data_IF_029696324002
#
_entry.id   IF_029696324002
#
_cell.length_a   1.000
_cell.length_b   1.000
_cell.length_c   1.000
_cell.angle_alpha   90.00
_cell.angle_beta   90.00
_cell.angle_gamma   90.00
#
_symmetry.space_group_name_H-M   'P 1'
#
loop_
_entity.id
_entity.type
_entity.pdbx_description
1 polymer ?
#
# COMPACT_ATOMS: atom_id res chain seq x y z
N UNK A 1 -69.32 63.51 56.76
CA UNK A 1 -68.67 63.94 56.21
C UNK A 1 -67.05 62.78 56.53
N UNK A 2 -66.76 63.02 57.88
CA UNK A 2 -65.27 62.17 58.09
C UNK A 2 -65.22 61.11 57.28
N UNK A 3 -66.12 60.19 57.46
CA UNK A 3 -66.20 58.83 57.33
C UNK A 3 -65.72 58.81 55.32
N UNK A 4 -66.84 59.82 54.66
CA UNK A 4 -66.37 59.82 53.13
C UNK A 4 -65.34 60.35 52.89
N UNK A 5 -64.51 61.16 53.48
CA UNK A 5 -63.33 61.94 53.63
C UNK A 5 -62.08 60.62 53.37
N UNK A 6 -62.18 59.97 54.50
CA UNK A 6 -61.32 58.83 54.96
C UNK A 6 -61.17 57.87 54.07
N UNK A 7 -62.29 57.16 53.24
CA UNK A 7 -62.73 56.19 52.51
C UNK A 7 -61.85 57.22 50.31
N UNK A 8 -62.41 58.20 50.48
CA UNK A 8 -61.78 58.51 49.54
C UNK A 8 -59.94 59.08 49.32
N UNK A 9 -59.73 59.31 50.73
CA UNK A 9 -58.16 59.02 51.08
C UNK A 9 -57.50 57.88 51.00
N UNK A 10 -57.91 56.80 51.53
CA UNK A 10 -57.48 55.43 51.22
C UNK A 10 -57.64 54.89 49.88
N UNK A 11 -58.71 55.13 49.00
CA UNK A 11 -58.58 54.80 47.68
C UNK A 11 -57.52 55.65 46.98
N UNK A 12 -57.41 56.77 47.24
CA UNK A 12 -56.13 57.73 46.59
C UNK A 12 -54.98 57.14 47.08
N UNK A 13 -54.76 56.93 48.12
CA UNK A 13 -53.60 56.18 48.74
C UNK A 13 -53.06 54.84 48.15
N UNK A 14 -54.23 53.87 48.14
CA UNK A 14 -53.97 52.83 47.62
C UNK A 14 -53.73 52.87 45.56
N UNK A 15 -54.17 54.27 45.12
CA UNK A 15 -53.77 54.02 44.16
C UNK A 15 -52.88 54.17 43.79
N UNK A 16 -52.23 55.69 44.19
CA UNK A 16 -50.60 56.33 44.71
C UNK A 16 -49.60 54.85 44.79
N UNK A 17 -49.94 54.14 45.80
CA UNK A 17 -49.28 53.31 45.73
C UNK A 17 -49.38 51.62 44.53
N UNK A 18 -50.50 52.04 44.09
CA UNK A 18 -50.72 50.77 42.80
C UNK A 18 -49.52 51.88 41.52
N UNK A 19 -49.54 52.99 41.80
CA UNK A 19 -49.22 53.94 40.23
C UNK A 19 -47.59 53.55 41.06
N UNK A 20 -46.99 53.71 41.87
CA UNK A 20 -45.92 53.70 42.33
C UNK A 20 -44.76 52.24 42.16
N UNK A 21 -45.69 50.98 42.57
CA UNK A 21 -44.98 49.94 42.06
C UNK A 21 -44.97 49.47 40.27
N UNK A 22 -45.80 50.28 39.84
CA UNK A 22 -45.90 49.99 38.31
C UNK A 22 -44.68 50.65 37.56
N UNK A 23 -44.43 51.79 38.25
CA UNK A 23 -43.52 52.75 37.76
C UNK A 23 -42.12 52.38 38.20
N UNK A 24 -42.14 51.40 39.60
CA UNK A 24 -40.59 50.40 39.76
C UNK A 24 -40.88 49.05 38.79
N UNK A 25 -41.95 48.41 38.45
CA UNK A 25 -41.52 47.52 37.54
C UNK A 25 -40.94 47.81 36.47
N UNK A 26 -41.64 48.69 35.73
CA UNK A 26 -41.47 50.01 34.40
C UNK A 26 -39.80 49.91 34.53
N UNK A 27 -39.14 50.84 35.63
CA UNK A 27 -37.96 50.69 35.55
C UNK A 27 -37.12 49.16 35.69
N UNK A 28 -37.47 48.41 36.49
CA UNK A 28 -36.96 47.52 36.82
C UNK A 28 -36.58 46.76 35.49
N UNK A 29 -37.90 46.32 34.35
CA UNK A 29 -37.70 45.90 33.25
C UNK A 29 -37.19 46.27 32.43
N UNK A 30 -36.67 47.89 32.36
CA UNK A 30 -36.18 48.49 31.59
C UNK A 30 -34.41 48.13 31.43
N UNK A 31 -34.11 48.61 32.91
CA UNK A 31 -32.99 47.80 33.31
C UNK A 31 -32.62 46.43 33.51
N UNK A 32 -33.33 45.93 33.30
CA UNK A 32 -33.08 43.77 32.99
C UNK A 32 -33.06 43.76 31.43
N UNK A 33 -33.74 44.84 30.37
CA UNK A 33 -33.37 44.76 29.04
C UNK A 33 -32.28 45.42 28.80
N UNK A 34 -31.65 46.46 29.21
CA UNK A 34 -30.74 47.19 28.83
C UNK A 34 -28.97 46.04 29.26
N UNK A 35 -29.50 45.42 30.65
CA UNK A 35 -28.49 44.81 30.96
C UNK A 35 -28.14 43.56 29.60
N UNK A 36 -29.56 42.55 29.87
CA UNK A 36 -29.72 41.66 28.86
C UNK A 36 -28.73 41.90 27.25
N UNK A 37 -28.88 43.25 26.66
CA UNK A 37 -28.32 43.89 25.73
C UNK A 37 -26.95 44.13 25.46
N UNK A 38 -26.22 44.36 26.97
CA UNK A 38 -25.28 44.63 26.87
C UNK A 38 -24.69 43.24 27.02
N UNK A 39 -25.30 42.21 27.71
CA UNK A 39 -24.33 40.45 27.63
C UNK A 39 -24.74 40.54 26.74
N UNK A 40 -25.95 40.64 24.87
CA UNK A 40 -25.84 40.12 23.98
C UNK A 40 -24.77 40.49 23.18
N UNK A 41 -24.22 41.68 23.77
CA UNK A 41 -23.49 42.85 22.92
C UNK A 41 -21.99 42.07 23.27
N UNK A 42 -21.61 41.99 24.40
CA UNK A 42 -20.33 41.39 24.76
C UNK A 42 -20.22 40.12 24.01
N UNK A 43 -21.12 39.16 24.15
CA UNK A 43 -21.31 37.64 24.07
C UNK A 43 -21.05 38.13 22.34
N UNK A 44 -21.65 38.49 21.73
CA UNK A 44 -21.51 38.32 20.27
C UNK A 44 -19.88 39.05 19.70
N UNK A 45 -19.05 39.75 20.64
CA UNK A 45 -17.76 40.14 20.04
C UNK A 45 -17.02 38.93 20.89
N UNK A 46 -17.46 38.48 21.82
CA UNK A 46 -16.59 36.88 21.97
C UNK A 46 -16.77 36.19 20.88
N UNK A 47 -17.79 35.89 20.68
CA UNK A 47 -18.09 34.55 19.31
C UNK A 47 -17.35 35.48 17.98
N UNK A 48 -17.03 36.92 18.02
CA UNK A 48 -16.78 37.15 17.01
C UNK A 48 -15.00 37.43 16.75
N UNK A 49 -14.81 37.42 17.92
CA UNK A 49 -13.12 36.90 18.14
C UNK A 49 -12.86 35.59 17.79
N UNK A 50 -13.47 34.46 18.23
CA UNK A 50 -13.37 33.27 18.18
C UNK A 50 -13.31 33.09 17.25
N UNK A 51 -14.10 33.61 16.27
CA UNK A 51 -14.12 33.15 14.93
C UNK A 51 -13.38 33.19 13.71
N UNK A 52 -12.66 34.46 14.16
CA UNK A 52 -11.12 35.06 13.82
C UNK A 52 -10.33 34.20 13.98
N UNK A 53 -10.02 33.84 15.18
CA UNK A 53 -8.81 32.99 15.60
C UNK A 53 -8.87 32.09 14.95
N UNK A 54 -10.06 31.42 14.80
CA UNK A 54 -10.30 29.78 13.87
C UNK A 54 -9.78 29.78 12.71
N UNK A 55 -10.42 31.36 12.00
CA UNK A 55 -10.10 31.33 10.73
C UNK A 55 -8.68 31.47 10.32
N UNK A 56 -7.52 32.39 11.61
CA UNK A 56 -6.50 32.29 11.12
C UNK A 56 -5.62 30.72 11.50
N UNK A 57 -6.02 29.86 12.19
CA UNK A 57 -5.66 28.54 12.45
C UNK A 57 -6.15 27.86 11.48
N UNK A 58 -7.29 27.72 10.77
CA UNK A 58 -7.37 27.03 9.38
C UNK A 58 -6.50 27.58 8.33
N UNK A 59 -6.31 28.55 8.21
CA UNK A 59 -5.39 29.54 7.14
C UNK A 59 -3.67 28.70 7.43
N UNK A 60 -3.46 28.69 8.59
CA UNK A 60 -2.11 28.42 9.02
C UNK A 60 -2.13 26.78 8.50
N UNK A 61 -3.07 26.06 9.17
CA UNK A 61 -2.76 24.32 8.73
C UNK A 61 -2.99 24.33 7.34
N UNK A 62 -3.45 25.10 6.35
CA UNK A 62 -4.12 24.68 5.23
C UNK A 62 -2.49 25.39 4.60
N UNK A 63 -2.23 26.51 5.20
CA UNK A 63 -0.60 26.68 4.51
C UNK A 63 0.35 25.47 4.86
N UNK A 64 0.77 24.89 5.70
CA UNK A 64 1.37 23.74 6.33
C UNK A 64 0.90 22.54 5.15
N UNK A 65 -0.54 22.28 4.92
CA UNK A 65 -0.71 21.10 4.22
C UNK A 65 -0.48 21.42 2.94
N UNK A 66 -0.02 22.52 1.98
CA UNK A 66 0.54 22.78 0.98
C UNK A 66 2.42 22.19 1.48
N UNK A 67 2.72 22.65 2.10
CA UNK A 67 4.41 22.77 2.50
C UNK A 67 4.45 20.78 2.57
N UNK A 68 3.47 20.13 2.96
CA UNK A 68 3.40 18.99 3.25
C UNK A 68 3.50 18.33 2.52
N UNK A 69 2.36 18.69 1.50
CA UNK A 69 2.09 17.78 -0.10
C UNK A 69 3.34 18.12 -0.92
N UNK A 70 3.95 19.22 -0.95
CA UNK A 70 5.12 19.68 -1.84
C UNK A 70 6.17 18.89 -1.55
N UNK A 71 6.62 18.84 0.02
CA UNK A 71 7.83 17.39 0.65
C UNK A 71 7.46 16.28 0.56
N UNK A 72 5.99 15.72 0.52
CA UNK A 72 5.87 14.15 0.21
C UNK A 72 5.83 13.83 -1.55
N UNK A 73 5.55 14.60 -2.60
CA UNK A 73 6.08 14.37 -3.88
C UNK A 73 7.69 14.60 -4.25
N UNK A 74 8.54 15.72 -3.49
CA UNK A 74 9.52 15.21 -3.90
C UNK A 74 10.25 14.38 -2.79
N UNK A 75 9.80 13.47 -1.58
CA UNK A 75 10.31 12.40 -1.40
C UNK A 75 10.16 10.90 -2.28
N UNK A 76 8.86 11.38 -2.50
CA UNK A 76 8.58 10.38 -3.97
C UNK A 76 9.01 10.10 -5.03
N UNK A 77 10.03 11.16 -5.63
CA UNK A 77 10.61 11.35 -6.22
C UNK A 77 11.80 11.16 -6.35
N UNK A 78 11.96 11.59 -5.00
CA UNK A 78 13.85 11.03 -4.43
C UNK A 78 13.19 9.26 -4.40
N UNK A 79 12.33 8.70 -3.88
CA UNK A 79 12.08 7.30 -3.54
C UNK A 79 12.65 6.84 -5.13
N UNK A 80 12.04 6.87 -5.96
CA UNK A 80 12.29 6.55 -7.49
C UNK A 80 12.94 6.77 -7.85
N UNK A 81 14.47 7.25 -7.52
CA UNK A 81 15.48 8.03 -7.92
C UNK A 81 16.24 6.76 -7.72
N UNK A 82 16.60 6.32 -6.64
CA UNK A 82 16.73 5.83 -5.30
C UNK A 82 16.70 4.36 -6.10
N UNK A 83 14.95 3.97 -6.05
CA UNK A 83 14.98 2.49 -6.68
C UNK A 83 16.10 2.50 -8.20
N UNK A 84 15.36 3.31 -8.83
CA UNK A 84 16.62 3.30 -10.32
C UNK A 84 17.99 3.34 -10.09
N UNK A 85 18.66 4.30 -9.05
CA UNK A 85 20.08 3.83 -8.53
C UNK A 85 20.44 2.31 -8.55
N UNK A 86 19.79 1.61 -7.36
CA UNK A 86 19.54 0.50 -6.87
C UNK A 86 19.51 -0.85 -8.07
N UNK A 87 18.38 -0.51 -8.45
CA UNK A 87 18.15 -1.45 -10.27
C UNK A 87 19.56 -1.26 -10.90
N UNK A 88 19.76 0.15 -11.22
CA UNK A 88 21.58 -0.35 -12.46
C UNK A 88 22.50 -0.50 -11.54
N UNK A 89 22.25 -0.06 -10.23
CA UNK A 89 23.78 -0.72 -9.17
C UNK A 89 23.90 -2.42 -8.75
N UNK A 90 22.69 -2.74 -8.89
CA UNK A 90 22.00 -4.57 -8.88
C UNK A 90 22.51 -4.68 -10.32
N UNK A 91 22.20 -4.38 -11.62
CA UNK A 91 22.25 -4.73 -12.90
C UNK A 91 23.94 -4.49 -13.51
N UNK A 92 24.69 -3.86 -12.74
CA UNK A 92 26.32 -3.64 -13.04
C UNK A 92 26.64 -4.85 -12.04
N UNK A 93 26.82 -4.72 -10.72
CA UNK A 93 27.19 -6.11 -10.19
C UNK A 93 26.74 -7.47 -10.14
N UNK A 94 26.18 -7.36 -11.08
CA UNK A 94 24.96 -8.99 -11.57
C UNK A 94 26.46 -9.48 -12.61
N UNK A 95 27.68 -7.91 -12.88
CA UNK A 95 28.58 -8.63 -14.08
C UNK A 95 29.62 -9.05 -13.45
N UNK A 96 30.02 -8.72 -12.07
CA UNK A 96 31.27 -8.65 -11.51
C UNK A 96 31.13 -9.57 -10.64
N UNK A 97 30.46 -10.06 -9.81
CA UNK A 97 30.40 -11.12 -9.38
C UNK A 97 28.88 -11.91 -8.61
N UNK A 98 29.19 -13.59 -8.35
CA UNK A 98 28.33 -14.31 -8.81
C UNK A 98 27.28 -13.87 -6.95
N UNK A 99 26.23 -13.75 -6.90
CA UNK A 99 25.46 -13.93 -5.45
C UNK A 99 25.44 -15.07 -4.34
N UNK A 100 25.92 -14.60 -3.62
CA UNK A 100 26.13 -15.83 -2.36
C UNK A 100 24.44 -16.35 -2.29
N UNK A 101 24.32 -17.37 -1.75
CA UNK A 101 22.94 -17.68 -1.39
C UNK A 101 22.68 -16.80 -0.36
N UNK A 102 22.93 -16.33 0.46
CA UNK A 102 22.11 -15.50 1.26
C UNK A 102 21.85 -14.47 0.78
N UNK A 103 22.79 -13.75 0.18
CA UNK A 103 22.40 -12.55 -1.07
C UNK A 103 20.85 -12.70 -1.92
N UNK A 104 21.05 -13.77 -2.55
CA UNK A 104 20.10 -14.49 -3.39
C UNK A 104 18.76 -14.14 -2.27
N UNK A 105 18.75 -15.37 -1.73
CA UNK A 105 17.33 -15.51 -0.42
C UNK A 105 16.68 -13.85 -0.65
N UNK A 106 17.66 -12.96 -0.05
CA UNK A 106 17.13 -11.12 0.40
C UNK A 106 16.22 -10.79 -0.68
N UNK A 107 16.56 -11.10 -2.08
CA UNK A 107 15.98 -11.06 -2.90
C UNK A 107 14.68 -11.78 -3.78
N UNK A 108 14.78 -13.02 -3.53
CA UNK A 108 13.59 -14.51 -3.52
C UNK A 108 13.25 -14.54 -2.19
N UNK A 109 12.86 -13.69 -0.77
CA UNK A 109 12.55 -13.56 0.45
C UNK A 109 11.30 -15.26 0.54
N UNK A 110 10.68 -15.72 0.29
CA UNK A 110 9.67 -16.78 0.16
C UNK A 110 8.91 -17.37 -0.87
N UNK A 111 8.55 -18.26 -0.94
CA UNK A 111 8.31 -19.23 -1.76
C UNK A 111 6.69 -18.75 -2.33
N UNK A 112 6.06 -18.03 -2.06
CA UNK A 112 4.73 -17.24 -2.25
C UNK A 112 5.83 -16.25 -3.67
N UNK A 113 6.83 -15.22 -3.17
CA UNK A 113 7.28 -14.00 -4.14
C UNK A 113 8.17 -15.30 -5.45
N UNK A 114 8.57 -16.43 -5.32
CA UNK A 114 8.90 -17.58 -5.90
C UNK A 114 7.54 -17.67 -6.77
N UNK A 115 6.76 -18.20 -6.30
CA UNK A 115 5.34 -18.73 -7.17
C UNK A 115 4.53 -17.68 -7.99
N UNK A 116 4.97 -16.10 -7.43
CA UNK A 116 4.21 -14.80 -8.18
C UNK A 116 5.12 -14.58 -9.07
N UNK A 117 6.68 -14.65 -9.49
CA UNK A 117 7.61 -14.47 -10.18
C UNK A 117 7.17 -15.63 -11.89
N UNK A 118 6.71 -16.74 -10.76
CA UNK A 118 6.51 -17.75 -12.28
C UNK A 118 5.02 -17.61 -12.53
N UNK A 119 3.99 -16.66 -11.99
CA UNK A 119 2.85 -16.66 -12.40
C UNK A 119 2.99 -15.34 -13.62
N UNK A 120 3.61 -14.50 -13.63
CA UNK A 120 4.42 -13.23 -14.09
C UNK A 120 4.91 -13.66 -15.18
N UNK A 121 5.97 -14.59 -15.29
CA UNK A 121 6.79 -14.95 -16.16
C UNK A 121 5.50 -16.23 -16.95
N UNK A 122 5.17 -16.65 -16.73
CA UNK A 122 3.82 -18.14 -17.56
C UNK A 122 3.15 -17.36 -18.55
N UNK A 123 2.26 -15.79 -17.61
CA UNK A 123 1.28 -15.57 -18.17
C UNK A 123 1.20 -14.01 -18.38
N UNK A 124 2.52 -13.59 -18.64
CA UNK A 124 3.19 -12.48 -19.20
C UNK A 124 2.01 -11.82 -20.19
N UNK A 125 1.80 -12.35 -21.20
CA UNK A 125 1.33 -12.15 -22.52
C UNK A 125 -0.18 -12.49 -22.13
N UNK A 126 -0.53 -13.95 -22.41
CA UNK A 126 -2.36 -14.37 -21.60
C UNK A 126 -2.16 -15.73 -21.45
N UNK A 127 -3.18 -15.54 -20.57
CA UNK A 127 -3.53 -16.92 -20.22
C UNK A 127 -4.68 -18.02 -21.19
N UNK A 128 -4.20 -18.82 -21.55
CA UNK A 128 -4.51 -20.08 -22.34
C UNK A 128 -4.98 -21.36 -21.83
N UNK A 129 -6.02 -21.73 -21.38
CA UNK A 129 -6.32 -23.49 -20.92
C UNK A 129 -6.44 -24.36 -21.99
N UNK A 130 -4.81 -24.87 -21.21
CA UNK A 130 -4.17 -25.98 -21.81
C UNK A 130 -4.95 -27.30 -22.48
N UNK A 131 -5.91 -27.18 -21.76
CA UNK A 131 -7.42 -28.41 -22.37
C UNK A 131 -8.43 -27.90 -22.74
N UNK A 132 -8.90 -26.28 -23.37
CA UNK A 132 -9.83 -26.24 -23.98
C UNK A 132 -9.91 -24.64 -24.32
N UNK A 133 -8.38 -24.15 -24.21
CA UNK A 133 -8.11 -23.15 -24.98
C UNK A 133 -9.28 -21.97 -24.43
N UNK A 134 -9.73 -21.67 -23.45
CA UNK A 134 -10.60 -20.64 -23.23
C UNK A 134 -9.64 -19.67 -22.72
N UNK A 135 -9.66 -18.32 -22.65
CA UNK A 135 -8.41 -17.17 -21.84
C UNK A 135 -9.46 -17.13 -20.38
N UNK A 136 -10.95 -17.34 -19.82
CA UNK A 136 -11.26 -16.71 -18.83
C UNK A 136 -10.60 -18.30 -17.50
N UNK A 137 -10.31 -17.17 -16.89
CA UNK A 137 -9.56 -17.90 -15.77
C UNK A 137 -10.06 -17.57 -14.08
N UNK A 138 -9.95 -17.89 -13.00
CA UNK A 138 -9.71 -17.44 -11.90
C UNK A 138 -8.10 -17.85 -10.94
N UNK A 139 -7.68 -16.21 -10.32
CA UNK A 139 -7.02 -16.94 -9.42
C UNK A 139 -6.79 -17.81 -8.49
N UNK A 140 -5.82 -18.54 -7.96
CA UNK A 140 -5.82 -19.46 -6.89
C UNK A 140 -4.37 -19.33 -5.99
N UNK A 141 -4.32 -20.03 -5.13
CA UNK A 141 -3.01 -19.73 -4.35
C UNK A 141 -1.90 -20.31 -4.89
N UNK A 142 -2.00 -21.01 -5.66
CA UNK A 142 -1.01 -21.79 -6.37
C UNK A 142 -1.18 -22.41 -8.05
N UNK A 143 -2.04 -21.31 -8.82
CA UNK A 143 -2.28 -21.06 -10.19
C UNK A 143 -3.60 -20.37 -10.47
N UNK A 144 -3.42 -20.80 -12.11
CA UNK A 144 -4.85 -20.09 -12.46
C UNK A 144 -5.59 -21.59 -12.95
N UNK A 145 -7.03 -21.25 -12.21
CA UNK A 145 -8.60 -21.77 -12.64
C UNK A 145 -9.38 -22.15 -13.73
N UNK A 146 -9.51 -22.62 -15.18
CA UNK A 146 -10.14 -22.25 -16.16
C UNK A 146 -11.72 -22.01 -15.85
N UNK A 147 -12.24 -20.91 -16.10
CA UNK A 147 -13.67 -20.95 -15.42
C UNK A 147 -14.73 -22.13 -16.59
N UNK A 148 -14.39 -22.49 -17.82
CA UNK A 148 -15.11 -23.49 -18.99
C UNK A 148 -14.94 -24.90 -18.29
N UNK A 149 -13.61 -25.70 -18.67
CA UNK A 149 -13.34 -26.86 -18.01
C UNK A 149 -12.89 -27.34 -16.39
N UNK A 150 -12.82 -26.04 -15.50
CA UNK A 150 -12.18 -26.56 -14.00
C UNK A 150 -11.22 -26.78 -13.98
N UNK A 151 -9.99 -26.97 -14.82
CA UNK A 151 -8.91 -27.15 -15.05
C UNK A 151 -7.80 -26.38 -14.19
N UNK A 152 -7.12 -26.89 -13.16
CA UNK A 152 -6.41 -25.95 -12.04
C UNK A 152 -4.80 -26.57 -12.95
N UNK A 153 -4.59 -24.98 -13.41
CA UNK A 153 -3.23 -24.89 -13.62
C UNK A 153 -2.29 -23.91 -12.74
N UNK A 154 -1.06 -25.15 -12.32
CA UNK A 154 -0.22 -24.75 -11.27
C UNK A 154 0.98 -23.56 -11.99
N UNK A 155 1.81 -22.95 -11.46
CA UNK A 155 2.43 -21.56 -11.65
C UNK A 155 3.70 -22.95 -12.26
N UNK A 156 4.27 -23.87 -11.60
CA UNK A 156 5.21 -25.34 -11.87
C UNK A 156 5.00 -25.87 -12.62
N UNK A 157 3.79 -25.78 -13.43
CA UNK A 157 3.33 -26.77 -14.27
C UNK A 157 3.87 -25.76 -16.00
N UNK A 158 4.47 -26.92 -17.14
CA UNK A 158 5.23 -26.60 -17.90
C UNK A 158 6.34 -25.89 -17.81
N UNK A 159 6.85 -26.00 -16.38
CA UNK A 159 8.16 -24.94 -16.31
C UNK A 159 9.52 -26.29 -16.32
N UNK A 160 10.48 -25.73 -15.98
CA UNK A 160 11.51 -26.79 -15.31
C UNK A 160 11.48 -26.81 -14.46
N UNK A 161 11.08 -26.13 -13.22
CA UNK A 161 10.40 -26.70 -12.07
C UNK A 161 9.08 -27.07 -11.92
N UNK A 162 8.40 -28.00 -12.75
CA UNK A 162 7.66 -28.89 -12.79
C UNK A 162 8.14 -30.31 -12.07
N UNK A 163 7.35 -30.68 -11.05
CA UNK A 163 7.72 -32.19 -10.31
C UNK A 163 9.18 -31.97 -10.08
N UNK A 164 9.69 -30.93 -9.29
CA UNK A 164 10.54 -30.45 -8.53
C UNK A 164 9.96 -30.52 -6.94
N UNK A 165 10.67 -31.36 -6.04
CA UNK A 165 10.28 -31.63 -4.78
C UNK A 165 11.44 -30.40 -3.64
N UNK A 166 12.39 -29.72 -4.53
CA UNK A 166 13.33 -28.86 -3.71
C UNK A 166 12.46 -27.62 -3.56
N UNK A 167 12.69 -26.99 -2.42
CA UNK A 167 11.97 -25.68 -2.09
C UNK A 167 12.32 -24.45 -3.34
N UNK A 168 11.39 -23.93 -3.39
CA UNK A 168 11.66 -22.86 -4.88
C UNK A 168 12.82 -21.75 -5.01
N UNK A 169 12.79 -21.26 -3.48
CA UNK A 169 14.02 -20.74 -3.70
C UNK A 169 15.23 -21.41 -3.72
N UNK A 170 15.66 -22.24 -3.30
CA UNK A 170 16.61 -23.50 -3.63
C UNK A 170 16.86 -23.71 -5.35
N UNK A 171 15.46 -23.62 -6.12
CA UNK A 171 15.84 -24.02 -7.37
C UNK A 171 16.06 -22.92 -8.12
N UNK A 172 15.38 -21.60 -7.90
CA UNK A 172 15.57 -20.38 -8.47
C UNK A 172 17.46 -20.21 -8.48
N UNK A 173 17.88 -20.19 -7.44
CA UNK A 173 18.92 -20.07 -6.91
C UNK A 173 19.82 -20.97 -7.88
N UNK A 174 19.65 -22.04 -7.71
CA UNK A 174 20.90 -23.30 -8.73
C UNK A 174 20.48 -22.49 -10.20
N UNK A 175 19.35 -21.87 -11.03
CA UNK A 175 19.01 -21.83 -12.05
C UNK A 175 19.77 -20.55 -12.61
N UNK A 176 19.81 -19.55 -11.42
CA UNK A 176 20.57 -18.44 -11.66
C UNK A 176 22.44 -18.66 -11.61
N UNK A 177 22.83 -19.51 -10.93
CA UNK A 177 23.96 -19.66 -10.36
C UNK A 177 24.65 -20.66 -12.30
N UNK A 178 23.61 -21.02 -12.63
CA UNK A 178 24.04 -21.83 -14.04
C UNK A 178 23.87 -21.16 -14.82
N UNK A 179 22.99 -20.08 -15.13
CA UNK A 179 22.61 -19.08 -16.39
C UNK A 179 23.95 -18.31 -16.25
N UNK A 180 24.61 -17.66 -15.14
CA UNK A 180 25.28 -16.76 -14.62
C UNK A 180 26.53 -17.07 -14.59
N UNK A 181 26.66 -18.27 -14.63
CA UNK A 181 28.04 -18.94 -14.61
C UNK A 181 28.21 -19.71 -15.99
N UNK A 182 27.76 -19.58 -17.48
CA UNK A 182 27.83 -19.99 -18.86
C UNK A 182 27.83 -21.32 -18.76
N UNK A 183 26.91 -22.04 -18.10
CA UNK A 183 26.76 -23.53 -17.56
C UNK A 183 27.84 -24.26 -16.98
N UNK A 184 29.00 -23.50 -16.19
CA UNK A 184 30.43 -23.87 -15.81
C UNK A 184 30.03 -24.05 -14.38
N UNK A 185 29.55 -25.18 -13.85
CA UNK A 185 28.65 -25.70 -12.68
C UNK A 185 30.03 -26.58 -11.67
N UNK A 186 30.56 -26.11 -10.29
CA UNK A 186 30.93 -27.33 -9.97
C UNK A 186 29.61 -27.70 -9.05
N UNK A 187 28.81 -28.92 -9.09
CA UNK A 187 28.00 -29.42 -8.44
C UNK A 187 28.15 -29.55 -7.14
N UNK A 188 29.49 -30.38 -6.37
CA UNK A 188 29.54 -30.10 -5.21
C UNK A 188 29.83 -29.24 -4.00
N UNK A 189 30.02 -28.21 -5.03
CA UNK A 189 30.35 -26.36 -4.26
C UNK A 189 29.01 -25.74 -3.73
N UNK A 190 28.56 -26.23 -5.06
CA UNK A 190 26.67 -25.55 -4.99
C UNK A 190 25.74 -26.65 -4.31
N UNK A 191 26.02 -27.67 -3.72
CA UNK A 191 25.36 -28.26 -3.32
C UNK A 191 25.28 -28.11 -1.30
N UNK A 192 26.55 -27.76 -1.42
CA UNK A 192 27.40 -27.30 0.09
C UNK A 192 27.08 -25.89 -0.02
N UNK A 193 26.98 -24.80 -0.71
CA UNK A 193 26.45 -23.80 -0.79
C UNK A 193 25.13 -23.42 0.04
N UNK A 194 24.29 -24.09 -0.50
CA UNK A 194 22.78 -24.31 -0.28
C UNK A 194 21.88 -25.14 0.80
N UNK A 195 23.27 -25.37 0.64
CA UNK A 195 22.41 -26.73 2.03
C UNK A 195 21.36 -27.92 1.43
N UNK A 196 22.13 -28.96 0.63
CA UNK A 196 21.33 -29.58 -0.26
C UNK A 196 22.08 -30.86 -0.67
N UNK A 197 21.38 -32.09 -0.70
CA UNK A 197 21.81 -33.28 -0.77
C UNK A 197 22.64 -32.97 -2.59
N UNK A 198 23.94 -33.86 -2.55
CA UNK A 198 24.64 -33.69 -3.74
C UNK A 198 23.98 -34.12 -4.72
N UNK A 199 23.72 -35.74 -4.59
CA UNK A 199 22.43 -35.84 -5.81
C UNK A 199 21.35 -35.17 -5.96
N UNK A 200 20.62 -34.64 -5.17
CA UNK A 200 19.03 -33.34 -5.60
C UNK A 200 19.75 -32.59 -6.57
N UNK A 201 20.93 -31.75 -5.41
CA UNK A 201 21.79 -30.41 -6.72
C UNK A 201 22.00 -31.00 -8.24
N UNK A 202 22.52 -32.65 -8.11
CA UNK A 202 23.25 -33.03 -9.93
C UNK A 202 21.58 -33.23 -10.79
N UNK A 203 20.70 -33.90 -9.83
CA UNK A 203 19.00 -33.61 -10.56
C UNK A 203 18.83 -32.37 -11.48
N UNK A 204 18.86 -31.27 -10.20
CA UNK A 204 17.98 -30.12 -10.48
C UNK A 204 19.09 -29.67 -11.75
N UNK A 205 20.39 -29.43 -11.74
CA UNK A 205 21.73 -28.95 -12.40
C UNK A 205 21.29 -29.85 -14.00
N UNK A 206 21.30 -30.98 -13.82
CA UNK A 206 21.20 -31.47 -15.25
C UNK A 206 19.85 -31.65 -16.07
N UNK A 207 18.64 -31.41 -15.03
CA UNK A 207 17.86 -31.07 -15.98
C UNK A 207 17.32 -29.79 -16.41
N UNK A 208 18.31 -28.30 -15.53
CA UNK A 208 18.42 -27.12 -16.13
C UNK A 208 19.09 -27.46 -17.59
N UNK A 209 20.39 -27.83 -17.38
CA UNK A 209 21.08 -28.40 -18.37
C UNK A 209 20.89 -29.03 -20.12
N UNK A 210 19.90 -29.70 -19.74
CA UNK A 210 19.05 -30.25 -20.76
C UNK A 210 18.09 -29.04 -21.36
N UNK A 211 17.96 -28.58 -20.40
CA UNK A 211 17.00 -27.83 -21.25
C UNK A 211 17.86 -26.23 -22.06
N UNK A 212 18.89 -26.27 -21.49
CA UNK A 212 20.19 -24.89 -21.59
C UNK A 212 20.57 -25.48 -23.16
N UNK A 213 21.05 -26.84 -23.70
CA UNK A 213 20.94 -27.71 -24.50
C UNK A 213 20.68 -27.57 -25.78
N UNK A 214 19.03 -27.65 -25.53
CA UNK A 214 18.18 -27.31 -26.56
C UNK A 214 17.83 -25.83 -27.19
N UNK A 215 18.82 -24.90 -26.81
CA UNK A 215 18.70 -23.24 -26.73
C UNK A 215 20.24 -23.31 -28.07
N UNK A 216 20.25 -22.44 -28.74
CA UNK A 216 21.36 -21.41 -28.84
C UNK A 216 22.31 -20.84 -27.85
N UNK A 217 23.83 -21.04 -27.93
CA UNK A 217 24.62 -20.33 -27.17
C UNK A 217 24.20 -18.70 -26.43
N UNK A 218 23.76 -17.98 -27.75
CA UNK A 218 23.26 -16.92 -27.12
C UNK A 218 22.46 -16.83 -26.37
N UNK A 219 21.57 -17.70 -25.62
CA UNK A 219 20.53 -17.57 -24.26
C UNK A 219 21.87 -16.97 -23.34
N UNK A 220 22.73 -16.70 -23.43
CA UNK A 220 23.76 -16.48 -22.32
C UNK A 220 23.93 -14.49 -22.46
N UNK A 221 24.22 -14.61 -23.95
CA UNK A 221 23.79 -12.78 -23.87
C UNK A 221 22.99 -12.10 -23.45
N UNK A 222 21.75 -12.54 -23.60
CA UNK A 222 20.96 -12.11 -23.12
C UNK A 222 20.37 -11.89 -21.92
N UNK A 223 20.46 -10.48 -21.12
CA UNK A 223 20.25 -10.42 -19.79
C UNK A 223 19.02 -11.23 -19.05
N UNK A 224 17.90 -11.17 -20.34
CA UNK A 224 16.48 -11.80 -19.72
C UNK A 224 16.67 -13.08 -20.51
N UNK A 225 17.41 -13.81 -21.41
CA UNK A 225 17.83 -15.22 -21.86
C UNK A 225 17.33 -16.41 -20.43
N UNK A 226 17.54 -15.98 -19.56
CA UNK A 226 17.20 -17.32 -18.30
C UNK A 226 15.50 -17.29 -18.06
N UNK A 227 14.63 -16.35 -18.41
CA UNK A 227 13.19 -16.42 -19.16
C UNK A 227 12.79 -17.85 -19.83
N UNK A 228 13.76 -18.13 -20.99
CA UNK A 228 13.76 -18.90 -21.87
C UNK A 228 13.92 -20.25 -21.61
N UNK A 229 14.56 -20.49 -20.37
CA UNK A 229 15.01 -21.39 -20.03
C UNK A 229 13.83 -21.85 -18.52
N UNK A 230 13.41 -20.88 -18.24
CA UNK A 230 12.39 -21.32 -17.13
C UNK A 230 10.83 -21.70 -17.94
N UNK A 231 10.63 -21.38 -18.86
CA UNK A 231 9.58 -21.99 -19.58
C UNK A 231 9.42 -23.00 -20.73
N UNK A 232 9.13 -24.21 -20.36
CA UNK A 232 8.78 -25.26 -21.43
C UNK A 232 8.45 -25.76 -22.22
N UNK A 233 7.02 -24.45 -21.89
CA UNK A 233 6.11 -24.81 -23.23
C UNK A 233 6.58 -24.21 -25.11
N UNK A 234 7.61 -23.67 -24.95
CA UNK A 234 7.99 -23.32 -26.18
C UNK A 234 9.30 -24.04 -26.23
N UNK A 235 9.28 -25.78 -26.14
CA UNK A 235 10.30 -26.58 -26.75
C UNK A 235 9.62 -27.95 -27.15
N UNK A 236 8.21 -27.84 -27.71
CA UNK A 236 7.98 -28.91 -28.35
C UNK A 236 8.11 -28.48 -30.04
#
# INVERSE_FOLDING_TARGET
MKKLLHEHLQTVLLLLSGLTYIVFLIVFLLKKKYLNREKIKASAIVEAEKENLLDKEIQQKSELCKILNFKNSLLQAKIGQLEKENFTYKEKVSYSSLLSFNEFIMLFPSEKYCLEVLDNLKWEHCYSCKKCESLLYSKTEKGRRCKKCNYVESERINTIFHRVKIPLQKSFYVLYFIFYNKNNVNVALLAENIDMRYNTCLCLVRKIQKVIEKQNDDIFLNPEGWKKIVLLDRLE
#
